data_IF_015157529581
#
_entry.id   IF_015157529581
#
_cell.length_a   1.000
_cell.length_b   1.000
_cell.length_c   1.000
_cell.angle_alpha   90.00
_cell.angle_beta   90.00
_cell.angle_gamma   90.00
#
_symmetry.space_group_name_H-M   'P 1'
#
loop_
_entity.id
_entity.type
_entity.pdbx_description
1 polymer ?
#
# COMPACT_ATOMS: atom_id res chain seq x y z
N UNK A 1 -27.17 19.46 16.09
CA UNK A 1 -28.35 20.53 15.63
C UNK A 1 -28.39 20.48 14.59
N UNK A 2 -29.30 19.64 13.51
CA UNK A 2 -29.63 19.17 12.25
C UNK A 2 -30.36 20.76 11.69
N UNK A 3 -30.04 21.60 10.16
CA UNK A 3 -30.60 22.39 9.71
C UNK A 3 -32.08 21.89 9.65
N UNK A 4 -33.60 22.81 9.31
CA UNK A 4 -34.46 22.30 8.78
C UNK A 4 -34.10 21.82 7.44
N UNK A 5 -33.48 22.10 6.31
CA UNK A 5 -33.12 21.18 5.22
C UNK A 5 -32.71 19.89 5.32
N UNK A 6 -31.91 20.03 6.20
CA UNK A 6 -31.13 18.06 6.72
C UNK A 6 -32.13 17.47 7.17
N UNK A 7 -33.07 18.19 7.77
CA UNK A 7 -33.97 16.85 8.68
C UNK A 7 -35.36 16.70 7.92
N UNK A 8 -35.29 17.63 6.49
CA UNK A 8 -35.99 17.45 5.26
C UNK A 8 -35.22 16.51 4.29
N UNK A 9 -34.48 16.61 4.03
CA UNK A 9 -33.60 15.39 3.41
C UNK A 9 -33.43 14.26 3.72
N UNK A 10 -33.61 13.68 4.59
CA UNK A 10 -33.37 12.87 6.04
C UNK A 10 -34.57 11.68 5.87
N UNK A 11 -35.97 12.71 5.74
CA UNK A 11 -37.28 12.52 5.57
C UNK A 11 -37.13 11.32 4.63
N UNK A 12 -36.56 12.52 3.55
CA UNK A 12 -36.67 12.46 1.74
C UNK A 12 -36.11 10.96 1.57
N UNK A 13 -34.71 10.93 2.15
CA UNK A 13 -34.18 9.54 1.95
C UNK A 13 -34.19 8.72 2.47
N UNK A 14 -35.04 8.26 3.98
CA UNK A 14 -35.94 7.17 4.39
C UNK A 14 -37.01 6.71 4.17
N UNK A 15 -37.80 7.84 3.35
CA UNK A 15 -38.84 7.36 2.35
C UNK A 15 -38.48 6.62 0.80
N UNK A 16 -37.74 6.94 1.03
CA UNK A 16 -37.18 6.07 -0.73
C UNK A 16 -36.55 4.43 -0.64
N UNK A 17 -36.56 4.27 0.61
CA UNK A 17 -36.16 2.82 0.74
C UNK A 17 -37.35 2.06 1.77
N UNK A 18 -37.58 0.83 0.72
CA UNK A 18 -38.79 0.30 1.51
C UNK A 18 -38.47 -0.07 3.22
N UNK A 19 -39.56 -0.35 3.76
CA UNK A 19 -39.57 -0.37 5.57
C UNK A 19 -38.88 -1.80 5.87
N UNK A 20 -38.87 -3.03 4.56
CA UNK A 20 -38.07 -4.41 4.99
C UNK A 20 -36.95 -4.25 3.56
N UNK A 21 -36.86 -2.64 3.38
CA UNK A 21 -35.86 -3.13 2.12
C UNK A 21 -34.08 -3.06 2.27
N UNK A 22 -33.52 -3.25 3.30
CA UNK A 22 -32.36 -3.24 4.13
C UNK A 22 -32.13 -4.87 4.36
N UNK A 23 -31.40 -5.54 3.44
CA UNK A 23 -31.11 -6.98 4.02
C UNK A 23 -29.66 -7.09 3.89
N UNK A 24 -29.25 -7.83 4.78
CA UNK A 24 -27.70 -8.11 4.99
C UNK A 24 -27.74 -10.06 4.60
N UNK A 25 -26.74 -9.54 3.45
CA UNK A 25 -26.86 -11.18 2.74
C UNK A 25 -25.44 -11.75 2.79
N UNK A 26 -24.77 -11.26 4.16
CA UNK A 26 -23.09 -10.99 4.54
C UNK A 26 -23.00 -13.01 4.76
N UNK A 27 -21.96 -13.28 3.80
CA UNK A 27 -21.15 -14.70 4.34
C UNK A 27 -19.87 -15.01 3.77
N UNK A 28 -19.92 -16.82 3.63
CA UNK A 28 -18.83 -17.08 3.35
C UNK A 28 -18.13 -16.67 1.92
N UNK A 29 -19.20 -16.27 1.03
CA UNK A 29 -18.56 -16.05 -0.06
C UNK A 29 -18.24 -14.15 -0.38
N UNK A 30 -19.79 -13.85 0.32
CA UNK A 30 -19.10 -11.89 0.27
C UNK A 30 -19.25 -11.90 2.03
N UNK A 31 -17.75 -11.40 2.56
CA UNK A 31 -17.47 -10.50 3.69
C UNK A 31 -18.53 -9.68 4.10
N UNK A 32 -19.16 -8.85 3.38
CA UNK A 32 -19.88 -7.63 3.72
C UNK A 32 -20.89 -7.94 2.31
N UNK A 33 -22.01 -8.13 2.34
CA UNK A 33 -23.29 -7.95 1.25
C UNK A 33 -24.21 -7.11 1.82
N UNK A 34 -24.43 -6.01 1.70
CA UNK A 34 -25.78 -5.58 1.92
C UNK A 34 -26.63 -5.46 0.80
N UNK A 35 -28.32 -5.52 0.58
CA UNK A 35 -29.41 -5.65 -0.64
C UNK A 35 -29.98 -4.61 0.30
N UNK A 36 -30.25 -3.23 -0.68
CA UNK A 36 -30.73 -1.96 -0.66
C UNK A 36 -32.00 -2.32 -1.56
N UNK A 37 -33.23 -2.60 -1.34
CA UNK A 37 -34.33 -2.07 -2.03
C UNK A 37 -35.38 -0.77 -1.95
N UNK A 38 -35.47 -0.29 -3.39
CA UNK A 38 -35.83 1.26 -3.22
C UNK A 38 -37.37 1.10 -3.13
N UNK A 39 -38.25 1.70 -2.41
CA UNK A 39 -39.71 2.24 -1.87
C UNK A 39 -40.14 1.81 -3.69
N UNK A 40 -39.78 2.15 -4.41
CA UNK A 40 -40.97 2.33 -5.44
C UNK A 40 -40.23 1.77 -6.78
N UNK A 41 -40.43 0.72 -7.62
CA UNK A 41 -40.38 0.26 -8.99
C UNK A 41 -39.61 1.46 -9.88
N UNK A 42 -40.32 2.50 -9.58
CA UNK A 42 -40.04 3.77 -10.39
C UNK A 42 -38.68 4.39 -10.19
N UNK A 43 -38.47 4.28 -9.04
CA UNK A 43 -36.91 4.56 -8.35
C UNK A 43 -35.78 4.47 -9.57
N UNK A 44 -35.25 5.11 -10.12
CA UNK A 44 -34.17 4.45 -10.82
C UNK A 44 -32.59 3.84 -9.90
N UNK A 45 -31.83 3.34 -10.30
CA UNK A 45 -30.96 2.82 -9.28
C UNK A 45 -30.02 3.92 -9.22
N UNK A 46 -29.40 4.27 -10.02
CA UNK A 46 -28.89 5.58 -10.42
C UNK A 46 -28.86 6.32 -9.18
N UNK A 47 -30.35 6.91 -8.97
CA UNK A 47 -30.81 8.15 -8.24
C UNK A 47 -30.47 7.35 -6.91
N UNK A 48 -31.47 5.76 -6.52
CA UNK A 48 -30.96 5.24 -4.84
C UNK A 48 -29.73 5.24 -4.43
N UNK A 49 -28.52 5.17 -5.53
CA UNK A 49 -27.05 4.96 -5.31
C UNK A 49 -26.43 6.52 -5.23
N UNK A 50 -26.71 7.27 -5.85
CA UNK A 50 -27.04 9.07 -5.37
C UNK A 50 -27.17 9.58 -3.85
N UNK A 51 -28.16 9.12 -3.44
CA UNK A 51 -29.09 9.28 -2.66
C UNK A 51 -28.38 8.32 -1.36
N UNK A 52 -27.71 7.00 -1.41
CA UNK A 52 -27.28 6.75 -0.17
C UNK A 52 -25.96 6.67 -0.04
N UNK A 53 -24.90 7.43 -1.37
CA UNK A 53 -23.66 8.00 -0.96
C UNK A 53 -23.92 9.30 -0.34
N UNK A 54 -24.97 10.33 -0.97
CA UNK A 54 -25.24 11.71 -0.24
C UNK A 54 -25.54 11.22 1.04
N UNK A 55 -26.13 10.48 1.95
CA UNK A 55 -26.74 10.93 3.22
C UNK A 55 -26.62 9.43 3.88
N UNK A 56 -25.49 8.46 3.64
CA UNK A 56 -24.81 7.70 4.38
C UNK A 56 -23.23 7.77 4.39
N UNK A 57 -22.94 7.14 5.43
CA UNK A 57 -20.88 6.85 5.50
C UNK A 57 -20.88 6.20 4.71
N UNK A 58 -21.68 5.53 3.47
CA UNK A 58 -20.87 4.60 2.66
C UNK A 58 -19.42 5.21 1.53
N UNK A 59 -19.49 6.59 1.39
CA UNK A 59 -18.91 7.16 0.85
C UNK A 59 -17.73 8.25 1.89
N UNK A 60 -16.88 8.07 2.24
CA UNK A 60 -16.00 8.62 3.20
C UNK A 60 -15.03 10.02 2.91
N UNK A 61 -14.15 10.77 3.12
CA UNK A 61 -12.88 11.48 3.11
C UNK A 61 -11.93 11.00 3.75
N UNK A 62 -10.64 10.14 3.19
CA UNK A 62 -9.74 10.18 4.16
C UNK A 62 -8.56 10.97 3.81
N UNK A 63 -8.16 11.67 5.04
CA UNK A 63 -7.12 12.39 4.95
C UNK A 63 -6.12 11.46 4.47
N UNK A 64 -5.45 11.95 3.68
CA UNK A 64 -3.53 11.17 3.39
C UNK A 64 -2.25 12.67 3.91
N UNK A 65 -1.44 12.09 4.86
CA UNK A 65 -0.63 12.98 5.32
C UNK A 65 0.75 11.68 5.22
N UNK A 66 1.63 11.95 4.02
CA UNK A 66 2.57 11.44 3.65
C UNK A 66 3.85 11.87 4.63
N UNK A 67 4.44 11.89 6.08
CA UNK A 67 5.02 12.41 6.69
C UNK A 67 5.92 11.01 7.00
N UNK A 68 7.17 11.43 6.08
CA UNK A 68 8.65 10.49 5.98
C UNK A 68 9.69 10.59 6.46
N UNK A 69 10.31 9.89 6.94
CA UNK A 69 11.84 10.32 7.31
C UNK A 69 12.65 9.92 5.79
N UNK A 70 12.84 11.44 5.48
CA UNK A 70 14.13 11.70 4.46
C UNK A 70 15.16 10.55 4.54
N UNK A 71 16.27 10.49 3.49
CA UNK A 71 17.10 10.24 3.52
C UNK A 71 18.53 10.36 4.25
N UNK A 72 18.02 11.65 4.76
CA UNK A 72 18.71 12.79 5.91
C UNK A 72 18.65 12.64 6.90
N UNK A 73 17.48 11.71 7.49
CA UNK A 73 17.17 11.50 8.89
C UNK A 73 16.28 12.36 9.53
N UNK A 74 15.60 13.27 8.23
CA UNK A 74 14.77 14.29 8.92
C UNK A 74 13.23 13.99 8.15
N UNK A 75 12.40 14.21 9.35
CA UNK A 75 10.93 14.25 8.82
C UNK A 75 10.92 15.36 8.37
N UNK A 76 9.73 14.92 7.18
CA UNK A 76 9.18 16.14 6.28
C UNK A 76 8.11 15.45 5.31
N UNK A 77 6.67 16.08 5.22
CA UNK A 77 5.94 15.91 4.48
C UNK A 77 6.67 15.45 3.01
N UNK A 78 5.96 14.33 2.70
CA UNK A 78 6.31 14.57 0.95
C UNK A 78 5.44 13.60 0.08
N UNK A 79 5.21 14.01 -1.08
CA UNK A 79 4.35 13.77 -2.16
C UNK A 79 4.58 11.94 -2.58
N UNK A 80 3.70 11.58 -3.06
CA UNK A 80 3.84 10.25 -3.30
C UNK A 80 4.99 10.09 -4.42
N UNK A 81 5.29 10.58 -5.65
CA UNK A 81 6.45 10.81 -6.56
C UNK A 81 7.85 10.82 -6.09
N UNK A 82 7.54 11.68 -4.88
CA UNK A 82 9.20 12.26 -4.26
C UNK A 82 9.27 11.10 -2.88
N UNK A 83 8.35 10.08 -2.72
CA UNK A 83 8.51 9.05 -1.52
C UNK A 83 9.58 8.06 -2.29
N UNK A 84 8.35 8.13 -3.60
CA UNK A 84 8.66 6.72 -4.34
C UNK A 84 10.40 6.79 -4.86
N UNK A 85 10.69 8.28 -5.21
CA UNK A 85 11.94 8.39 -6.04
C UNK A 85 13.06 8.39 -5.15
N UNK A 86 13.04 8.71 -3.79
CA UNK A 86 13.22 8.72 -2.96
C UNK A 86 13.90 7.25 -2.27
N UNK A 87 12.79 6.47 -2.14
CA UNK A 87 13.22 4.89 -2.17
C UNK A 87 14.07 3.89 -3.24
N UNK A 88 13.63 4.45 -3.73
CA UNK A 88 14.43 3.85 -5.27
C UNK A 88 15.78 4.38 -5.14
N UNK A 89 16.03 5.42 -4.74
CA UNK A 89 17.68 6.32 -4.61
C UNK A 89 18.01 5.78 -3.15
N UNK A 90 17.63 5.30 -2.49
CA UNK A 90 17.86 4.37 -0.86
C UNK A 90 18.05 2.78 -1.32
N UNK A 91 17.38 2.17 -2.04
CA UNK A 91 17.12 1.10 -2.74
C UNK A 91 18.43 0.86 -3.24
N UNK A 92 18.78 1.70 -4.42
CA UNK A 92 19.83 1.36 -5.17
C UNK A 92 21.50 1.82 -4.42
N UNK A 93 21.51 2.07 -3.06
CA UNK A 93 22.28 2.61 -2.41
C UNK A 93 22.49 1.38 -1.33
N UNK A 94 21.40 0.74 -1.02
CA UNK A 94 21.02 -0.31 0.28
C UNK A 94 21.71 -1.30 -0.61
N UNK A 95 21.55 -1.84 -1.99
CA UNK A 95 22.07 -3.03 -2.85
C UNK A 95 23.79 -3.07 -2.91
N UNK A 96 23.94 -1.83 -3.71
CA UNK A 96 25.56 -1.18 -3.50
C UNK A 96 26.06 -1.69 -2.38
N UNK A 97 25.88 -0.72 -1.34
CA UNK A 97 26.63 -1.61 0.34
C UNK A 97 26.41 -3.34 0.29
N UNK A 98 25.22 -3.48 -0.10
CA UNK A 98 25.19 -5.64 0.26
C UNK A 98 26.26 -6.12 -0.56
N UNK A 99 26.42 -5.50 -1.90
CA UNK A 99 27.05 -5.97 -3.00
C UNK A 99 28.61 -5.61 -2.77
N UNK A 100 28.92 -4.69 -1.86
CA UNK A 100 30.10 -4.78 -1.61
C UNK A 100 30.63 -5.05 -0.59
N UNK A 101 29.84 -5.44 0.46
CA UNK A 101 30.13 -6.31 1.64
C UNK A 101 30.28 -7.81 1.36
N UNK A 102 29.44 -8.23 0.61
CA UNK A 102 29.68 -9.43 -0.41
C UNK A 102 31.10 -9.75 -1.12
N UNK A 103 31.22 -8.68 -1.62
CA UNK A 103 32.61 -8.87 -2.49
C UNK A 103 33.91 -8.90 -1.88
N UNK A 104 34.04 -7.97 -0.66
CA UNK A 104 34.73 -7.96 0.88
C UNK A 104 34.90 -9.14 1.34
N UNK A 105 33.97 -9.93 1.74
CA UNK A 105 33.70 -11.51 2.06
C UNK A 105 34.16 -12.37 1.18
N UNK A 106 33.94 -12.12 0.16
CA UNK A 106 34.31 -13.12 -1.12
C UNK A 106 35.90 -13.13 -1.41
N UNK A 107 36.58 -11.90 -1.24
CA UNK A 107 37.91 -11.63 -1.10
C UNK A 107 38.79 -11.86 0.06
N UNK A 108 38.44 -11.72 0.81
CA UNK A 108 38.65 -12.34 2.07
C UNK A 108 38.69 -13.77 2.29
N UNK A 109 37.76 -14.63 1.77
CA UNK A 109 38.10 -15.89 1.15
C UNK A 109 38.54 -16.54 0.34
N UNK A 110 38.94 -15.83 -0.58
CA UNK A 110 39.65 -16.38 -1.86
C UNK A 110 41.08 -16.39 -1.06
N UNK A 111 41.59 -14.54 -0.62
CA UNK A 111 42.80 -14.78 0.04
C UNK A 111 43.21 -15.83 1.13
N UNK A 112 41.99 -16.00 1.59
CA UNK A 112 42.57 -17.38 2.61
C UNK A 112 42.62 -18.83 1.97
N UNK A 113 42.23 -19.29 1.66
CA UNK A 113 42.02 -20.33 0.27
C UNK A 113 43.39 -20.72 -0.25
N UNK A 114 43.72 -19.21 -1.02
CA UNK A 114 44.90 -19.11 -1.77
C UNK A 114 46.19 -19.36 -1.38
N UNK A 115 46.42 -19.23 0.09
CA UNK A 115 47.37 -19.13 0.85
C UNK A 115 47.35 -20.79 1.44
N UNK A 116 46.57 -21.26 1.41
CA UNK A 116 46.19 -22.89 1.93
C UNK A 116 46.34 -23.76 0.88
N UNK A 117 45.72 -23.64 -0.76
CA UNK A 117 46.50 -23.95 -1.48
C UNK A 117 47.85 -23.69 -2.20
N UNK A 118 48.18 -22.78 -1.78
CA UNK A 118 50.02 -23.26 -1.96
C UNK A 118 50.91 -23.53 -0.84
N UNK A 119 50.32 -23.54 0.31
CA UNK A 119 50.69 -24.82 1.61
C UNK A 119 50.44 -26.29 0.83
N UNK A 120 49.27 -26.25 0.48
CA UNK A 120 48.79 -27.72 0.19
C UNK A 120 49.75 -28.55 -0.90
N UNK A 121 50.35 -27.37 -2.07
CA UNK A 121 51.39 -28.32 -3.15
C UNK A 121 52.88 -28.24 -2.42
N UNK A 122 53.14 -27.96 -1.39
CA UNK A 122 54.76 -27.77 -0.83
C UNK A 122 54.09 -28.68 0.64
N UNK A 123 53.58 -29.41 1.25
CA UNK A 123 53.27 -29.56 2.85
C UNK A 123 54.59 -30.21 3.34
N UNK A 124 55.25 -30.77 2.46
CA UNK A 124 56.32 -31.32 3.74
C UNK A 124 57.43 -30.47 3.98
N UNK A 125 57.62 -29.27 2.98
CA UNK A 125 58.58 -27.76 3.28
C UNK A 125 57.74 -27.28 4.08
N UNK A 126 56.32 -27.28 4.23
CA UNK A 126 55.63 -26.72 5.15
C UNK A 126 56.08 -27.20 6.70
N UNK A 127 55.81 -28.26 6.90
CA UNK A 127 56.15 -29.02 8.20
C UNK A 127 58.01 -28.58 8.50
N UNK A 128 58.76 -28.96 7.60
CA UNK A 128 59.66 -28.67 7.90
C UNK A 128 60.21 -27.65 8.48
N UNK A 129 59.64 -26.24 7.78
CA UNK A 129 59.89 -25.15 8.43
C UNK A 129 59.35 -25.20 9.51
N UNK A 130 58.36 -25.31 10.03
CA UNK A 130 57.24 -24.99 11.08
C UNK A 130 57.85 -26.02 12.46
N UNK A 131 58.86 -27.18 11.78
CA UNK A 131 59.24 -28.08 13.28
C UNK A 131 60.85 -27.23 13.30
N UNK A 132 61.47 -26.50 12.49
CA UNK A 132 62.92 -26.51 12.48
C UNK A 132 62.89 -24.39 12.73
N UNK A 133 62.06 -24.09 12.43
CA UNK A 133 61.83 -22.31 12.90
C UNK A 133 61.76 -21.87 14.58
N UNK A 134 62.29 -21.11 14.73
CA UNK A 134 62.06 -20.33 16.23
C UNK A 134 61.14 -19.44 16.25
N UNK A 135 60.47 -19.14 14.93
CA UNK A 135 58.97 -18.28 14.70
C UNK A 135 58.44 -18.73 13.54
N UNK A 136 57.83 -19.79 13.69
CA UNK A 136 57.01 -20.29 12.55
C UNK A 136 56.27 -19.37 11.59
N UNK A 137 55.55 -18.46 12.02
CA UNK A 137 54.94 -17.72 11.48
C UNK A 137 55.56 -16.73 10.62
N UNK A 138 56.64 -16.06 11.01
CA UNK A 138 57.57 -14.99 10.57
C UNK A 138 58.20 -16.16 8.83
N UNK A 139 59.06 -17.04 9.07
CA UNK A 139 59.35 -18.31 8.41
C UNK A 139 58.79 -18.33 7.04
N UNK A 140 57.15 -19.19 7.43
CA UNK A 140 56.31 -19.10 6.93
C UNK A 140 56.30 -17.92 5.61
N UNK A 141 56.11 -16.99 5.80
CA UNK A 141 55.74 -15.71 5.67
C UNK A 141 56.86 -15.55 4.69
N UNK A 142 58.06 -15.66 5.20
CA UNK A 142 59.11 -15.36 3.86
C UNK A 142 59.42 -16.52 3.05
N UNK A 143 59.24 -17.77 3.23
CA UNK A 143 59.35 -18.63 2.82
C UNK A 143 58.70 -19.05 1.23
N UNK A 144 57.03 -18.62 2.18
CA UNK A 144 55.65 -19.08 0.90
C UNK A 144 55.38 -17.96 0.63
N UNK A 145 55.69 -16.51 0.70
CA UNK A 145 55.39 -14.95 0.21
C UNK A 145 53.67 -15.34 1.11
N UNK A 146 53.54 -15.26 2.16
CA UNK A 146 52.33 -15.21 2.42
C UNK A 146 51.82 -14.08 3.19
N UNK A 147 51.26 -13.78 3.45
CA UNK A 147 50.38 -12.74 3.83
C UNK A 147 50.27 -13.22 5.91
N UNK A 148 50.12 -12.19 6.70
CA UNK A 148 50.04 -12.26 7.78
C UNK A 148 48.86 -13.55 8.43
N UNK A 149 47.98 -12.88 7.74
CA UNK A 149 46.65 -13.91 8.00
C UNK A 149 46.95 -14.56 7.69
N UNK A 150 47.20 -15.21 6.15
CA UNK A 150 47.42 -16.69 5.28
C UNK A 150 48.06 -17.69 6.58
N UNK A 151 49.47 -16.84 6.76
CA UNK A 151 50.37 -17.91 7.83
C UNK A 151 49.46 -18.00 9.03
N UNK A 152 48.74 -17.35 9.59
CA UNK A 152 47.95 -17.37 11.05
C UNK A 152 46.78 -18.60 10.63
N UNK A 153 46.12 -18.76 9.30
CA UNK A 153 44.94 -19.58 9.43
C UNK A 153 45.79 -20.98 8.79
N UNK A 154 46.70 -21.05 8.27
CA UNK A 154 48.03 -22.24 7.87
C UNK A 154 48.16 -22.86 9.33
N UNK A 155 49.05 -22.09 10.29
CA UNK A 155 49.07 -23.07 11.82
C UNK A 155 48.21 -23.38 12.63
N UNK A 156 47.22 -23.14 12.34
CA UNK A 156 45.83 -23.17 13.12
C UNK A 156 45.01 -24.71 11.89
N UNK A 157 45.82 -24.87 10.99
CA UNK A 157 45.31 -26.35 10.41
C UNK A 157 45.42 -27.02 10.74
N UNK A 158 44.55 -28.01 10.60
CA UNK A 158 43.92 -29.40 11.29
C UNK A 158 44.99 -30.39 10.84
N UNK A 159 45.48 -31.32 10.92
CA UNK A 159 46.39 -32.27 9.88
C UNK A 159 45.52 -32.91 8.96
N UNK A 160 44.05 -33.53 9.53
CA UNK A 160 43.11 -33.99 8.57
C UNK A 160 43.15 -33.51 7.04
N UNK A 161 42.96 -31.84 7.58
CA UNK A 161 42.58 -30.85 6.42
C UNK A 161 43.39 -30.74 5.42
N UNK A 162 45.10 -31.11 5.48
CA UNK A 162 45.97 -31.10 4.88
C UNK A 162 45.75 -33.02 3.50
N UNK A 163 44.96 -33.73 3.67
CA UNK A 163 44.81 -34.62 2.83
C UNK A 163 44.26 -34.20 1.55
N UNK A 164 44.80 -34.97 0.40
CA UNK A 164 44.59 -34.91 -0.85
C UNK A 164 43.25 -34.46 -1.27
N UNK A 165 42.12 -34.92 -1.15
CA UNK A 165 41.63 -34.72 -1.45
C UNK A 165 40.30 -33.39 -0.91
N UNK A 166 40.52 -32.38 0.66
CA UNK A 166 41.11 -31.37 1.08
C UNK A 166 41.16 -30.40 -0.14
N UNK A 167 42.33 -30.47 -1.10
CA UNK A 167 42.89 -29.58 -2.12
C UNK A 167 41.69 -29.38 -3.41
N UNK A 168 41.44 -30.69 -3.32
CA UNK A 168 40.38 -30.33 -4.75
C UNK A 168 39.13 -29.66 -4.64
N UNK A 169 38.43 -29.57 -3.25
CA UNK A 169 37.35 -29.00 -2.78
C UNK A 169 37.77 -27.47 -2.52
N UNK A 170 39.11 -27.39 -2.27
CA UNK A 170 39.60 -25.76 -1.87
C UNK A 170 39.55 -25.17 -3.49
N UNK A 171 39.94 -25.85 -4.60
CA UNK A 171 40.09 -25.78 -5.80
C UNK A 171 38.86 -25.35 -6.46
N UNK A 172 37.53 -26.13 -6.06
CA UNK A 172 36.23 -25.84 -6.09
C UNK A 172 35.64 -24.74 -5.55
N UNK A 173 35.93 -24.32 -4.54
CA UNK A 173 35.44 -23.32 -3.48
C UNK A 173 35.67 -21.87 -3.84
N UNK A 174 37.24 -22.08 -4.43
CA UNK A 174 38.23 -20.93 -5.00
C UNK A 174 37.58 -20.30 -6.41
N UNK A 175 37.62 -21.44 -6.84
CA UNK A 175 36.55 -20.72 -8.70
C UNK A 175 35.52 -20.47 -8.28
N UNK A 176 34.30 -21.06 -7.67
CA UNK A 176 33.34 -20.88 -7.54
C UNK A 176 33.34 -18.93 -6.83
N UNK A 177 34.25 -19.11 -6.12
CA UNK A 177 34.46 -17.52 -5.20
C UNK A 177 35.15 -16.32 -6.44
N UNK A 178 35.95 -16.71 -7.17
CA UNK A 178 36.02 -16.10 -8.28
C UNK A 178 34.90 -15.62 -9.11
N UNK A 179 34.38 -16.44 -9.54
CA UNK A 179 33.21 -16.04 -10.51
C UNK A 179 32.52 -15.63 -9.65
N UNK A 180 32.00 -15.62 -8.65
CA UNK A 180 31.20 -15.07 -7.75
C UNK A 180 31.82 -13.39 -7.85
N UNK A 181 32.76 -13.10 -7.29
CA UNK A 181 33.47 -12.01 -7.39
C UNK A 181 33.84 -10.91 -8.30
N UNK A 182 33.81 -11.94 -9.53
CA UNK A 182 33.95 -11.42 -11.00
C UNK A 182 32.70 -10.77 -11.11
N UNK A 183 31.88 -11.69 -11.15
CA UNK A 183 30.05 -10.99 -11.34
C UNK A 183 29.98 -10.40 -9.96
N UNK A 184 30.18 -9.63 -8.84
CA UNK A 184 30.05 -8.54 -8.41
C UNK A 184 30.49 -7.61 -8.40
N UNK A 185 31.83 -7.65 -8.97
CA UNK A 185 32.56 -6.57 -9.77
C UNK A 185 32.45 -6.16 -10.86
N UNK A 186 31.75 -6.61 -11.95
CA UNK A 186 30.93 -6.67 -12.77
C UNK A 186 29.68 -5.64 -12.46
N UNK A 187 28.85 -6.15 -10.94
CA UNK A 187 27.97 -5.37 -10.97
C UNK A 187 27.38 -3.69 -10.47
N UNK A 188 29.25 -3.80 -9.60
CA UNK A 188 29.59 -2.38 -8.87
C UNK A 188 30.21 -1.63 -9.85
N UNK A 189 30.52 -2.25 -11.06
CA UNK A 189 31.40 -0.97 -12.21
C UNK A 189 30.44 -0.75 -13.03
N UNK A 190 29.17 -1.05 -12.97
CA UNK A 190 28.13 -0.10 -14.44
C UNK A 190 26.80 -0.37 -13.59
N UNK A 191 26.55 1.35 -13.48
CA UNK A 191 25.19 1.96 -13.24
C UNK A 191 24.14 1.03 -13.16
N UNK A 192 24.08 0.63 -15.25
CA UNK A 192 23.12 0.09 -15.75
C UNK A 192 23.01 -0.99 -14.94
N UNK A 193 24.02 -1.85 -15.12
CA UNK A 193 23.73 -3.14 -14.23
C UNK A 193 23.41 -3.18 -13.02
N UNK A 194 23.60 -2.39 -12.01
CA UNK A 194 22.90 -2.09 -10.55
C UNK A 194 21.40 -1.51 -11.01
N UNK A 195 20.90 -0.70 -11.83
CA UNK A 195 19.71 -0.52 -11.65
C UNK A 195 18.80 -1.62 -12.69
N UNK A 196 19.29 -2.28 -13.57
CA UNK A 196 19.09 -3.80 -14.15
C UNK A 196 18.75 -5.06 -13.03
N UNK A 197 19.84 -4.31 -11.83
CA UNK A 197 19.63 -6.09 -10.91
C UNK A 197 18.69 -5.49 -9.94
N UNK A 198 18.61 -4.03 -9.34
CA UNK A 198 17.64 -3.82 -8.23
C UNK A 198 16.14 -4.06 -9.00
N UNK A 199 15.50 -3.67 -10.79
CA UNK A 199 14.51 -3.79 -11.00
C UNK A 199 14.05 -4.80 -11.32
N UNK A 200 15.12 -6.22 -11.23
CA UNK A 200 14.33 -7.61 -11.48
C UNK A 200 14.41 -7.95 -10.16
N UNK A 201 14.99 -7.77 -9.21
CA UNK A 201 14.68 -7.69 -7.42
C UNK A 201 13.21 -7.62 -7.36
N UNK A 202 12.75 -5.80 -7.83
CA UNK A 202 11.52 -5.49 -7.31
C UNK A 202 10.18 -5.99 -8.23
N UNK A 203 10.36 -6.44 -9.18
CA UNK A 203 9.73 -7.67 -10.16
C UNK A 203 9.61 -9.03 -9.71
N UNK A 204 10.57 -9.59 -8.94
CA UNK A 204 10.48 -10.66 -8.50
C UNK A 204 9.70 -10.63 -7.01
N UNK A 205 9.89 -9.59 -6.52
CA UNK A 205 9.08 -9.21 -4.90
C UNK A 205 7.69 -9.00 -5.82
N UNK A 206 7.23 -8.15 -6.70
CA UNK A 206 5.99 -7.90 -7.28
C UNK A 206 5.01 -8.83 -7.38
N UNK A 207 5.91 -10.23 -8.20
CA UNK A 207 4.98 -11.20 -8.79
C UNK A 207 4.90 -12.30 -7.31
N UNK A 208 5.66 -12.17 -6.19
CA UNK A 208 5.15 -12.52 -5.12
C UNK A 208 4.92 -11.97 -4.49
N UNK A 209 5.06 -10.85 -4.31
CA UNK A 209 3.82 -9.98 -2.85
C UNK A 209 2.42 -9.37 -3.70
N UNK A 210 2.85 -8.61 -4.98
CA UNK A 210 1.42 -8.06 -5.53
C UNK A 210 0.38 -8.62 -4.94
N UNK A 211 -0.88 -7.78 -5.12
CA UNK A 211 -2.30 -7.93 -5.33
C UNK A 211 -2.82 -6.90 -6.33
N UNK A 212 -3.84 -7.44 -6.90
CA UNK A 212 -5.06 -6.64 -7.70
C UNK A 212 -5.18 -5.54 -6.92
N UNK A 213 -5.14 -4.41 -8.13
CA UNK A 213 -5.36 -3.57 -7.80
C UNK A 213 -6.80 -2.89 -7.62
N UNK A 214 -7.53 -2.48 -6.20
CA UNK A 214 -8.61 -2.40 -5.67
C UNK A 214 -8.70 -0.73 -5.67
N UNK A 215 -8.26 0.19 -6.00
CA UNK A 215 -8.55 1.44 -5.99
C UNK A 215 -8.52 2.08 -7.24
N UNK A 216 -9.77 2.64 -8.09
CA UNK A 216 -10.30 3.44 -9.03
C UNK A 216 -9.67 4.55 -9.01
N UNK A 217 -9.56 5.55 -10.06
CA UNK A 217 -9.05 6.95 -10.46
C UNK A 217 -10.21 7.07 -11.20
N UNK A 218 -11.51 8.27 -10.70
CA UNK A 218 -12.52 8.59 -11.69
C UNK A 218 -12.24 9.86 -11.55
N UNK A 219 -12.66 10.26 -12.66
CA UNK A 219 -13.01 11.72 -12.65
C UNK A 219 -13.81 12.56 -11.71
N UNK A 220 -13.80 13.39 -11.27
CA UNK A 220 -14.24 14.03 -10.02
C UNK A 220 -15.56 14.84 -10.55
N UNK A 221 -16.29 13.53 -10.67
CA UNK A 221 -17.99 13.62 -11.00
C UNK A 221 -18.28 14.36 -9.62
N UNK A 222 -18.32 15.40 -9.07
CA UNK A 222 -19.14 16.08 -7.55
C UNK A 222 -20.27 15.95 -7.70
N UNK A 223 -20.87 15.14 -7.19
CA UNK A 223 -22.34 14.76 -6.92
C UNK A 223 -22.62 16.04 -5.65
N UNK A 224 -23.13 16.98 -6.32
CA UNK A 224 -23.02 18.55 -5.65
C UNK A 224 -24.59 17.84 -4.58
N UNK A 225 -24.94 18.30 -4.00
CA UNK A 225 -26.22 17.96 -2.95
C UNK A 225 -27.33 18.84 -3.63
N UNK A 226 -26.70 19.40 -4.52
CA UNK A 226 -27.83 20.00 -5.26
C UNK A 226 -28.31 19.03 -6.74
N UNK A 227 -27.71 17.94 -7.32
CA UNK A 227 -28.22 16.86 -7.93
C UNK A 227 -28.88 15.86 -7.19
N UNK A 228 -28.97 16.10 -5.66
CA UNK A 228 -29.78 14.82 -5.14
C UNK A 228 -31.26 15.91 -5.02
N UNK A 229 -31.23 17.26 -5.43
CA UNK A 229 -32.53 17.98 -5.30
C UNK A 229 -33.56 16.99 -6.32
N UNK A 230 -33.43 16.93 -7.48
CA UNK A 230 -34.54 16.63 -8.45
C UNK A 230 -34.92 15.00 -8.30
N UNK A 231 -35.29 14.68 -6.98
CA UNK A 231 -36.71 13.75 -6.91
C UNK A 231 -37.54 14.69 -7.35
N UNK A 232 -37.78 13.90 -8.71
CA UNK A 232 -39.13 14.16 -9.35
C UNK A 232 -39.73 14.41 -8.59
N UNK A 233 -40.41 15.66 -8.06
CA UNK A 233 -41.77 15.69 -7.45
C UNK A 233 -42.82 15.35 -8.26
N UNK A 234 -43.69 14.16 -8.04
CA UNK A 234 -44.60 14.01 -8.64
C UNK A 234 -45.89 14.75 -9.07
N UNK A 235 -46.08 15.87 -9.78
CA UNK A 235 -46.82 17.21 -10.19
C UNK A 235 -48.33 16.81 -9.77
N UNK A 236 -48.82 16.86 -8.62
CA UNK A 236 -50.42 16.70 -8.24
C UNK A 236 -50.78 18.38 -7.92
N UNK A 237 -51.94 18.12 -8.13
CA UNK A 237 -52.99 19.46 -8.04
C UNK A 237 -53.52 19.32 -6.04
N UNK A 238 -52.91 20.46 -5.83
CA UNK A 238 -52.27 20.93 -4.05
C UNK A 238 -53.45 22.03 -3.71
N UNK A 239 -53.85 21.95 -2.75
CA UNK A 239 -54.74 23.21 -2.18
C UNK A 239 -53.31 23.82 -0.44
N UNK A 240 -52.61 25.00 -0.76
CA UNK A 240 -52.60 25.47 0.20
C UNK A 240 -53.46 26.53 1.08
N UNK A 241 -53.80 25.74 2.38
CA UNK A 241 -54.04 26.16 3.73
C UNK A 241 -53.40 26.89 4.51
N UNK A 242 -53.68 28.29 4.45
CA UNK A 242 -52.96 29.93 5.18
C UNK A 242 -53.80 29.77 6.67
N UNK A 243 -53.59 29.70 7.68
CA UNK A 243 -54.26 30.44 8.65
C UNK A 243 -53.83 31.78 9.14
N UNK A 244 -54.62 32.80 9.75
CA UNK A 244 -53.87 34.05 10.53
C UNK A 244 -53.06 33.99 11.45
N UNK A 245 -52.75 32.50 11.70
CA UNK A 245 -51.41 32.74 13.01
C UNK A 245 -50.33 32.60 12.38
N UNK A 246 -50.39 32.35 10.79
CA UNK A 246 -49.36 31.90 9.76
C UNK A 246 -48.59 30.39 9.73
N UNK A 247 -49.92 29.79 10.02
CA UNK A 247 -49.54 28.05 9.77
C UNK A 247 -49.81 27.53 8.56
N UNK A 248 -49.04 26.96 8.14
CA UNK A 248 -49.58 26.25 6.63
C UNK A 248 -49.34 24.96 6.29
N UNK A 249 -50.53 24.69 5.44
CA UNK A 249 -50.57 22.76 5.78
C UNK A 249 -51.31 22.50 4.11
N UNK A 250 -50.35 21.79 3.53
CA UNK A 250 -50.98 21.06 2.02
C UNK A 250 -52.20 19.95 2.40
N UNK A 251 -53.07 20.10 1.33
CA UNK A 251 -53.73 19.03 1.26
C UNK A 251 -54.28 18.83 -0.32
N UNK A 252 -54.36 17.31 -0.69
CA UNK A 252 -54.37 16.84 -1.94
C UNK A 252 -55.69 17.38 -3.05
N UNK A 253 -55.95 17.92 -4.17
CA UNK A 253 -56.55 17.98 -4.55
C UNK A 253 -56.94 19.53 -4.98
N UNK A 254 -58.03 20.40 -4.98
CA UNK A 254 -58.57 21.91 -5.39
C UNK A 254 -59.91 22.13 -5.04
N UNK A 255 -60.88 20.87 -4.75
CA UNK A 255 -62.14 20.64 -4.25
C UNK A 255 -62.31 20.80 -2.51
N UNK A 256 -61.51 21.62 -1.58
CA UNK A 256 -61.54 21.31 -0.57
C UNK A 256 -62.57 22.92 0.01
N UNK A 257 -63.23 22.42 0.95
CA UNK A 257 -65.02 22.93 1.29
C UNK A 257 -63.91 23.35 2.62
N UNK A 258 -64.12 24.58 2.80
CA UNK A 258 -63.35 25.69 3.65
C UNK A 258 -63.79 25.68 4.79
N UNK A 259 -65.33 24.91 5.46
CA UNK A 259 -66.30 25.09 6.22
C UNK A 259 -66.10 23.47 7.29
N UNK A 260 -65.17 22.65 6.71
CA UNK A 260 -64.33 21.82 7.54
C UNK A 260 -62.96 21.65 7.82
N UNK A 261 -62.66 22.98 7.41
CA UNK A 261 -61.25 22.72 7.98
C UNK A 261 -61.36 23.01 9.85
N UNK A 262 -60.53 22.11 10.11
CA UNK A 262 -60.23 22.73 11.87
C UNK A 262 -59.16 23.35 12.13
N UNK A 263 -59.05 24.26 12.77
CA UNK A 263 -57.86 25.11 13.16
C UNK A 263 -58.00 24.88 14.92
N UNK A 264 -56.40 25.45 14.95
CA UNK A 264 -55.98 25.19 16.68
C UNK A 264 -56.90 26.37 17.24
N UNK A 265 -57.53 26.67 18.80
CA UNK A 265 -58.50 27.37 19.20
C UNK A 265 -57.72 28.69 18.97
N UNK A 266 -58.64 29.72 19.01
CA UNK A 266 -58.33 31.19 18.38
C UNK A 266 -57.79 30.98 17.38
N UNK A 267 -57.49 30.42 16.16
CA UNK A 267 -56.99 30.72 14.76
C UNK A 267 -58.10 30.14 14.07
N UNK A 268 -58.09 30.92 13.19
CA UNK A 268 -59.49 30.74 11.84
C UNK A 268 -58.37 30.77 10.24
N UNK A 269 -59.10 30.49 9.53
CA UNK A 269 -58.71 30.62 7.54
C UNK A 269 -57.91 31.89 7.42
N UNK A 270 -57.26 31.85 6.77
CA UNK A 270 -56.54 33.40 6.52
C UNK A 270 -56.97 32.99 4.75
N UNK A 271 -56.46 32.44 3.90
CA UNK A 271 -56.53 31.76 2.55
C UNK A 271 -56.40 30.50 2.36
N UNK A 272 -56.97 29.92 1.43
CA UNK A 272 -57.16 28.59 0.50
C UNK A 272 -56.60 29.04 -1.00
N UNK A 273 -55.33 28.20 -1.50
CA UNK A 273 -54.40 28.67 -2.68
C UNK A 273 -54.43 27.20 -3.42
N UNK A 274 -55.08 27.36 -4.48
CA UNK A 274 -55.29 25.71 -5.16
C UNK A 274 -53.31 26.41 -5.81
N UNK A 275 -53.03 25.18 -5.98
CA UNK A 275 -51.57 25.34 -5.91
C UNK A 275 -50.98 23.46 -6.95
N UNK A 276 -49.98 23.39 -7.69
CA UNK A 276 -49.18 21.88 -7.72
C UNK A 276 -48.13 22.09 -6.65
N UNK A 277 -47.95 20.72 -6.44
CA UNK A 277 -47.05 20.43 -6.07
C UNK A 277 -45.37 20.83 -6.26
N UNK A 278 -45.61 21.26 -7.46
CA UNK A 278 -43.86 21.44 -8.00
C UNK A 278 -44.40 23.39 -7.92
N UNK A 279 -45.15 23.98 -7.28
CA UNK A 279 -45.52 25.29 -7.56
C UNK A 279 -44.62 25.75 -6.13
#
# INVERSE_FOLDING_TARGET
>A
VFTPEQLNLKAAFLSSISESGVRDESGKEHAVRLVVEPASSRQGQDDLVRMLLAHTSLETNASINLTVLGVNGTPRQASLYSMISEWCRFRLSTVERRTRHRLTAAEKRIHILEGRLAVLLDIDKVIKVIRESDDPKVDLMAHFKLSEIQAEDILEIRLRQLARLEGIKIGEELAKLREEAAGLNKLLDSDQAMRTCVAAEIEADAKKYGDDRRTFIEADTKVTMSDAKTVSIVDESTTLIVSRHGWLRSRQGHNIDPTQLTFRSGDSLLACLPCRTVD
#
